data_IF_013262226900
#
_entry.id   IF_013262226900
#
_cell.length_a   1.000
_cell.length_b   1.000
_cell.length_c   1.000
_cell.angle_alpha   90.00
_cell.angle_beta   90.00
_cell.angle_gamma   90.00
#
_symmetry.space_group_name_H-M   'P 1'
#
loop_
_entity.id
_entity.type
_entity.pdbx_description
1 polymer ?
#
# COMPACT_ATOMS: atom_id res chain seq x y z
N UNK A 1 -23.94 5.81 -51.59
CA UNK A 1 -23.85 6.40 -50.50
C UNK A 1 -23.19 5.14 -49.34
N UNK A 2 -21.91 6.09 -49.61
CA UNK A 2 -21.75 6.30 -47.99
C UNK A 2 -21.17 4.73 -47.07
N UNK A 3 -19.63 4.79 -46.58
CA UNK A 3 -19.16 5.60 -46.10
C UNK A 3 -18.09 4.58 -45.65
N UNK A 4 -16.62 4.96 -46.10
CA UNK A 4 -15.74 5.37 -44.75
C UNK A 4 -14.75 4.19 -44.15
N UNK A 5 -13.69 4.58 -44.57
CA UNK A 5 -12.09 4.13 -43.33
C UNK A 5 -12.19 3.82 -42.18
N UNK A 6 -11.61 2.59 -41.98
CA UNK A 6 -10.32 3.18 -41.53
C UNK A 6 -9.35 2.06 -40.51
N UNK A 7 -8.39 1.88 -41.03
CA UNK A 7 -7.40 0.70 -40.65
C UNK A 7 -6.92 0.34 -38.61
N UNK A 8 -6.81 -0.21 -38.69
CA UNK A 8 -5.96 -0.81 -37.20
C UNK A 8 -4.99 -1.48 -37.20
N UNK A 9 -4.12 -0.84 -36.90
CA UNK A 9 -2.52 -1.08 -36.71
C UNK A 9 -2.46 -2.26 -35.64
N UNK A 10 -1.94 -3.38 -35.46
CA UNK A 10 -1.99 -4.05 -34.44
C UNK A 10 -0.09 -4.12 -34.15
N UNK A 11 0.07 -4.25 -32.99
CA UNK A 11 1.44 -3.83 -32.52
C UNK A 11 1.55 -4.99 -31.89
N UNK A 12 3.41 -5.13 -32.03
CA UNK A 12 4.01 -5.92 -31.25
C UNK A 12 4.15 -5.74 -30.15
N UNK A 13 3.50 -6.90 -29.07
CA UNK A 13 4.14 -7.94 -28.21
C UNK A 13 4.65 -9.13 -28.17
N UNK A 14 5.71 -8.67 -27.20
CA UNK A 14 6.49 -9.04 -26.44
C UNK A 14 6.21 -10.79 -25.77
N UNK A 15 7.37 -11.68 -26.56
CA UNK A 15 7.29 -13.18 -25.79
C UNK A 15 8.17 -13.21 -24.63
N UNK A 16 7.18 -13.96 -23.50
CA UNK A 16 7.66 -14.25 -22.41
C UNK A 16 8.49 -15.70 -22.62
N UNK A 17 9.16 -15.40 -22.63
CA UNK A 17 10.31 -17.00 -22.86
C UNK A 17 10.77 -17.23 -21.16
N UNK A 18 9.75 -18.65 -20.56
CA UNK A 18 9.94 -19.17 -19.64
C UNK A 18 11.11 -19.73 -19.95
N UNK A 19 12.04 -19.70 -18.82
CA UNK A 19 13.65 -20.09 -18.85
C UNK A 19 13.93 -21.51 -18.24
N UNK A 20 14.22 -22.73 -19.40
CA UNK A 20 14.58 -23.57 -18.70
C UNK A 20 15.75 -24.00 -17.60
N UNK A 21 15.70 -25.02 -16.64
CA UNK A 21 16.45 -24.96 -15.86
C UNK A 21 17.67 -25.68 -16.13
N UNK A 22 18.82 -25.19 -15.69
CA UNK A 22 19.90 -26.60 -15.86
C UNK A 22 20.60 -26.73 -14.67
N UNK A 23 20.99 -28.00 -13.99
CA UNK A 23 21.50 -28.21 -13.16
C UNK A 23 23.06 -28.64 -12.54
N UNK A 24 23.16 -28.59 -11.36
CA UNK A 24 24.35 -28.05 -10.51
C UNK A 24 25.09 -28.54 -10.71
N UNK A 25 26.82 -27.81 -11.23
CA UNK A 25 28.08 -28.10 -11.07
C UNK A 25 29.09 -27.90 -9.81
N UNK A 26 29.22 -28.69 -8.85
CA UNK A 26 30.07 -28.09 -7.39
C UNK A 26 31.71 -28.08 -8.31
N UNK A 27 32.09 -26.49 -8.31
CA UNK A 27 33.14 -26.68 -8.03
C UNK A 27 33.79 -26.02 -7.06
N UNK A 28 34.93 -26.09 -6.00
CA UNK A 28 35.64 -26.26 -4.86
C UNK A 28 36.65 -25.40 -4.65
N UNK A 29 36.43 -24.32 -3.55
CA UNK A 29 37.84 -23.60 -3.22
C UNK A 29 38.34 -22.45 -3.66
N UNK A 30 38.52 -21.23 -2.76
CA UNK A 30 39.19 -20.18 -2.71
C UNK A 30 38.82 -19.08 -1.52
N UNK A 31 39.22 -19.56 -0.47
CA UNK A 31 39.08 -18.00 1.08
C UNK A 31 39.88 -16.97 0.21
N UNK A 32 39.60 -16.02 0.63
CA UNK A 32 40.57 -14.48 0.32
C UNK A 32 40.60 -14.65 2.05
N UNK A 33 41.96 -14.31 2.42
CA UNK A 33 42.59 -13.95 3.96
C UNK A 33 41.89 -12.31 3.98
N UNK A 34 40.86 -12.51 4.92
CA UNK A 34 40.74 -10.71 5.70
C UNK A 34 42.04 -10.65 6.27
N UNK A 35 42.66 -9.41 5.96
CA UNK A 35 43.47 -8.66 6.33
C UNK A 35 42.61 -7.81 7.29
N UNK A 36 42.63 -8.15 8.91
CA UNK A 36 43.03 -7.63 9.80
C UNK A 36 43.75 -6.23 10.09
N UNK A 37 43.72 -5.15 9.54
CA UNK A 37 44.22 -3.90 10.14
C UNK A 37 44.18 -3.75 11.59
N UNK A 38 44.97 -3.98 12.29
CA UNK A 38 45.17 -3.71 13.44
C UNK A 38 45.20 -2.15 13.18
N UNK A 39 44.74 -0.61 13.65
CA UNK A 39 44.75 0.42 14.02
C UNK A 39 44.92 0.61 14.76
N UNK A 40 46.36 1.22 15.59
CA UNK A 40 46.46 1.72 17.15
C UNK A 40 45.83 2.50 17.36
N UNK A 41 45.49 3.17 18.70
CA UNK A 41 45.17 4.04 19.30
C UNK A 41 46.14 4.93 19.24
N UNK A 42 46.21 6.38 18.27
CA UNK A 42 46.55 7.98 19.28
C UNK A 42 45.90 8.32 19.21
N UNK A 43 45.57 9.83 20.62
CA UNK A 43 45.06 10.74 20.84
C UNK A 43 44.88 11.42 20.29
N UNK A 44 43.61 12.59 20.42
CA UNK A 44 43.78 13.48 20.89
C UNK A 44 44.16 14.85 19.67
N UNK A 45 42.91 15.28 18.83
CA UNK A 45 43.08 16.70 18.85
C UNK A 45 41.79 16.70 18.67
N UNK A 46 41.40 18.08 19.74
CA UNK A 46 40.19 18.44 19.57
C UNK A 46 39.72 19.44 18.56
N UNK A 47 38.70 18.98 17.88
CA UNK A 47 37.44 19.94 16.77
C UNK A 47 36.21 20.14 17.31
N UNK A 48 36.07 21.62 18.10
CA UNK A 48 35.22 22.46 18.84
C UNK A 48 33.92 22.91 17.66
N UNK A 49 33.32 21.91 17.29
CA UNK A 49 31.84 22.27 16.30
C UNK A 49 31.34 20.91 16.39
N UNK A 50 31.58 19.77 16.80
CA UNK A 50 30.86 18.84 16.41
C UNK A 50 30.22 18.17 17.83
N UNK A 51 30.19 18.84 18.94
CA UNK A 51 28.77 18.73 19.90
C UNK A 51 28.16 18.57 19.81
N UNK A 52 27.57 19.84 19.09
CA UNK A 52 26.43 20.25 18.68
C UNK A 52 25.04 19.29 17.99
N UNK A 53 26.20 18.79 16.84
CA UNK A 53 25.17 17.98 15.50
C UNK A 53 25.14 16.61 16.46
N UNK A 54 26.26 16.31 16.93
CA UNK A 54 25.83 15.17 17.86
C UNK A 54 24.60 15.09 18.76
N UNK A 55 24.80 15.88 19.78
CA UNK A 55 23.58 16.52 20.65
C UNK A 55 22.09 16.49 19.96
N UNK A 56 22.37 17.15 18.98
CA UNK A 56 21.29 16.77 18.09
C UNK A 56 20.59 15.97 17.16
N UNK A 57 21.62 14.98 16.96
CA UNK A 57 21.17 13.40 16.70
C UNK A 57 20.79 12.72 17.75
N UNK A 58 20.96 12.77 18.94
CA UNK A 58 21.22 11.72 19.75
C UNK A 58 19.48 12.71 20.54
N UNK A 59 19.62 13.96 20.68
CA UNK A 59 18.13 14.26 20.91
C UNK A 59 16.91 13.63 19.78
N UNK A 60 16.95 13.87 18.43
CA UNK A 60 16.50 13.24 17.40
C UNK A 60 15.71 11.29 17.49
N UNK A 61 17.16 10.80 18.05
CA UNK A 61 17.19 8.92 18.53
C UNK A 61 16.07 8.98 19.98
N UNK A 62 15.99 10.04 20.39
CA UNK A 62 15.00 9.60 21.96
C UNK A 62 13.99 9.29 21.89
N UNK A 63 12.94 10.23 20.45
CA UNK A 63 11.60 10.00 20.57
C UNK A 63 11.35 8.97 19.47
N UNK A 64 12.26 8.62 19.03
CA UNK A 64 11.89 7.96 17.26
C UNK A 64 10.99 6.52 17.76
N UNK A 65 11.04 5.67 18.32
CA UNK A 65 10.43 4.51 18.59
C UNK A 65 9.63 4.49 19.51
N UNK A 66 9.33 5.37 20.41
CA UNK A 66 8.35 5.72 21.18
C UNK A 66 7.74 7.16 21.42
N UNK A 67 7.13 7.71 20.04
CA UNK A 67 6.82 9.17 19.95
C UNK A 67 6.12 9.61 21.04
N UNK A 68 5.07 8.73 21.77
CA UNK A 68 4.36 9.26 22.60
C UNK A 68 4.92 9.76 24.09
N UNK A 69 6.22 9.38 24.73
CA UNK A 69 6.86 10.05 25.50
C UNK A 69 7.32 11.41 25.27
N UNK A 70 7.08 12.03 24.14
CA UNK A 70 7.24 13.21 24.32
C UNK A 70 6.66 14.05 24.25
N UNK A 71 5.22 14.01 23.93
CA UNK A 71 3.84 14.53 24.71
C UNK A 71 3.72 14.47 26.41
N UNK A 72 4.34 13.69 26.83
CA UNK A 72 4.56 13.70 28.28
C UNK A 72 5.64 14.45 28.92
N UNK A 73 6.32 14.91 28.00
CA UNK A 73 7.77 15.69 28.67
C UNK A 73 7.15 17.05 29.16
N UNK A 74 8.26 17.40 29.81
CA UNK A 74 8.46 19.25 30.05
C UNK A 74 8.37 20.00 29.12
N UNK A 75 9.54 18.98 27.99
CA UNK A 75 9.59 20.05 27.16
C UNK A 75 8.28 20.20 25.76
N UNK A 76 7.29 19.36 25.72
CA UNK A 76 6.07 19.77 25.46
C UNK A 76 5.47 20.61 26.15
N UNK A 77 5.02 20.90 27.32
CA UNK A 77 4.78 21.37 28.03
C UNK A 77 4.78 23.01 27.91
N UNK A 78 6.14 23.01 28.06
CA UNK A 78 6.93 24.44 27.77
C UNK A 78 6.28 25.10 26.67
N UNK A 79 6.50 23.97 25.59
CA UNK A 79 6.48 24.74 24.26
C UNK A 79 4.84 24.91 23.38
N UNK A 80 4.22 23.77 24.01
CA UNK A 80 2.79 23.80 23.45
C UNK A 80 1.70 24.37 24.52
N UNK A 81 1.77 24.07 25.68
CA UNK A 81 0.98 23.94 26.94
C UNK A 81 -0.37 23.16 26.94
N UNK A 82 -1.50 23.95 26.86
CA UNK A 82 -2.65 23.04 26.91
C UNK A 82 -3.08 23.29 25.50
N UNK A 83 -3.08 24.21 24.85
CA UNK A 83 -3.24 24.39 23.42
C UNK A 83 -2.95 23.27 22.30
N UNK A 84 -3.65 23.13 21.25
CA UNK A 84 -3.66 21.73 20.39
C UNK A 84 -1.92 22.03 19.83
N UNK A 85 -1.37 21.52 18.97
CA UNK A 85 0.03 21.46 17.93
C UNK A 85 -0.20 22.78 16.85
N UNK A 86 -1.25 22.56 16.63
CA UNK A 86 -1.77 23.82 14.98
C UNK A 86 -2.01 25.11 15.52
N UNK A 87 -2.70 25.08 17.08
CA UNK A 87 -3.29 26.56 17.49
C UNK A 87 -2.73 27.45 16.98
N UNK A 88 -0.88 27.45 17.49
CA UNK A 88 0.05 28.55 17.01
C UNK A 88 0.47 29.05 15.99
N UNK A 89 0.02 27.93 14.69
CA UNK A 89 0.63 28.00 13.53
C UNK A 89 -0.34 28.90 12.56
N UNK A 90 0.22 30.06 11.80
CA UNK A 90 -1.03 31.05 10.77
C UNK A 90 0.36 30.54 9.46
N UNK A 91 -0.50 30.47 8.55
CA UNK A 91 -0.58 30.14 6.98
C UNK A 91 -0.53 31.60 5.94
N UNK A 92 1.04 31.83 5.50
CA UNK A 92 1.06 32.48 4.55
C UNK A 92 0.72 32.27 2.99
N UNK A 93 -0.66 33.28 3.34
CA UNK A 93 -1.24 33.15 1.73
C UNK A 93 -1.36 34.58 1.06
N UNK A 94 -1.30 34.57 -0.08
CA UNK A 94 -2.35 36.00 -0.72
C UNK A 94 -3.52 36.48 -0.50
N UNK A 95 -4.28 37.09 0.07
CA UNK A 95 -5.76 37.78 0.29
C UNK A 95 -6.02 36.92 1.73
N UNK A 96 -7.60 37.53 1.86
CA UNK A 96 -8.16 36.96 3.05
C UNK A 96 -8.50 35.06 2.88
N UNK A 97 -8.52 35.30 1.97
CA UNK A 97 -9.30 33.28 1.86
C UNK A 97 -7.57 32.75 1.38
N UNK A 98 -7.66 31.64 2.23
CA UNK A 98 -6.60 30.85 1.82
C UNK A 98 -7.07 29.63 0.87
N UNK A 99 -5.77 29.05 0.18
CA UNK A 99 -6.05 28.48 -1.25
C UNK A 99 -7.13 27.06 -0.21
N UNK A 100 -7.63 26.74 -1.20
CA UNK A 100 -8.59 25.57 -0.73
C UNK A 100 -7.37 23.88 -0.46
N UNK A 101 -6.56 24.07 -1.18
CA UNK A 101 -5.33 23.21 -1.30
C UNK A 101 -4.23 23.46 -0.27
N UNK A 102 -4.09 22.71 0.62
CA UNK A 102 -2.52 22.69 1.03
C UNK A 102 -1.07 22.50 0.65
N UNK A 103 -0.26 23.40 0.91
CA UNK A 103 0.80 22.23 -0.04
C UNK A 103 1.42 21.50 0.13
N UNK A 104 2.29 20.15 -1.20
CA UNK A 104 2.40 19.11 -1.04
C UNK A 104 2.88 18.48 -0.33
N UNK A 105 4.16 19.00 0.00
CA UNK A 105 5.36 18.75 1.05
C UNK A 105 5.73 19.69 1.12
N UNK A 106 6.36 19.79 3.24
CA UNK A 106 7.07 20.87 4.08
C UNK A 106 8.68 20.40 3.57
N UNK A 107 8.99 19.30 3.51
CA UNK A 107 10.18 18.52 3.71
C UNK A 107 11.10 18.36 1.86
N UNK A 108 11.57 18.94 1.31
CA UNK A 108 12.41 18.07 0.05
C UNK A 108 13.16 18.09 0.02
N UNK A 109 14.16 17.41 -0.01
CA UNK A 109 15.07 16.84 -0.16
C UNK A 109 16.14 17.01 0.95
N UNK A 110 15.03 17.15 2.10
CA UNK A 110 16.01 17.31 3.38
C UNK A 110 16.18 18.80 4.12
N UNK A 111 15.55 19.76 2.56
CA UNK A 111 15.03 20.81 3.40
C UNK A 111 14.04 21.06 3.80
N UNK A 112 13.94 21.35 4.62
CA UNK A 112 12.55 22.50 5.42
C UNK A 112 12.46 23.62 5.00
N UNK A 113 10.70 24.02 4.17
CA UNK A 113 10.73 25.05 3.89
C UNK A 113 10.21 26.30 5.12
N UNK A 114 10.46 27.70 4.95
CA UNK A 114 10.49 28.61 5.87
C UNK A 114 9.51 28.41 6.58
N UNK A 115 8.42 28.17 6.15
CA UNK A 115 7.27 28.05 7.61
C UNK A 115 7.12 26.94 7.45
N UNK A 116 7.23 25.85 8.22
CA UNK A 116 6.89 25.04 8.32
C UNK A 116 5.46 23.89 9.08
N UNK A 117 4.53 23.04 8.34
CA UNK A 117 3.83 22.65 8.94
C UNK A 117 3.57 22.41 10.81
N UNK A 118 2.49 22.13 11.72
CA UNK A 118 2.51 22.03 12.87
C UNK A 118 4.01 20.86 13.22
N UNK A 119 3.28 19.65 12.50
CA UNK A 119 3.70 18.65 12.56
C UNK A 119 6.21 18.19 11.89
N UNK A 120 5.63 19.18 10.70
CA UNK A 120 7.15 19.26 9.91
C UNK A 120 8.12 20.09 10.56
N UNK A 121 7.49 21.11 11.86
CA UNK A 121 8.75 22.10 12.29
C UNK A 121 9.19 21.37 13.28
N UNK A 122 8.51 20.46 14.03
CA UNK A 122 8.89 19.74 15.19
C UNK A 122 9.05 17.82 15.26
N UNK A 123 10.46 17.77 14.86
CA UNK A 123 11.15 15.95 14.14
C UNK A 123 10.61 15.19 15.03
N UNK A 124 10.26 15.58 16.59
CA UNK A 124 10.03 14.87 17.83
C UNK A 124 8.55 14.89 17.35
N UNK A 125 7.88 15.20 17.28
CA UNK A 125 6.28 14.75 16.63
C UNK A 125 6.05 13.69 15.43
N UNK A 126 6.30 12.26 16.19
CA UNK A 126 6.67 10.82 15.56
C UNK A 126 4.55 10.82 15.14
N UNK A 127 4.29 10.93 13.94
CA UNK A 127 3.08 10.04 13.62
C UNK A 127 2.76 8.42 13.57
N UNK A 128 2.38 8.03 14.89
CA UNK A 128 2.06 6.56 15.04
C UNK A 128 0.78 6.65 15.80
N UNK A 129 0.23 5.15 15.07
CA UNK A 129 -1.12 4.69 15.44
C UNK A 129 -1.65 5.06 16.97
N UNK A 130 -0.35 4.58 18.07
CA UNK A 130 -0.37 4.29 19.22
C UNK A 130 -0.32 6.03 20.02
N UNK A 131 0.06 6.88 19.60
CA UNK A 131 -0.05 8.18 19.92
C UNK A 131 -1.52 8.84 20.07
N UNK A 132 -2.63 8.32 21.16
CA UNK A 132 -3.84 8.77 20.98
C UNK A 132 -3.64 10.10 21.27
N UNK A 133 -3.09 10.63 22.60
CA UNK A 133 -2.86 12.20 22.63
C UNK A 133 -2.51 13.52 21.64
N UNK A 134 -1.81 12.85 20.87
CA UNK A 134 -1.53 13.46 19.59
C UNK A 134 -2.72 13.44 18.20
N UNK A 135 -2.96 12.63 17.93
CA UNK A 135 -4.50 12.41 17.07
C UNK A 135 -5.58 12.56 18.00
N UNK A 136 -5.79 12.85 18.88
CA UNK A 136 -7.50 13.47 19.38
C UNK A 136 -7.18 15.29 19.06
N UNK A 137 -6.16 15.57 18.85
CA UNK A 137 -5.55 16.85 18.71
C UNK A 137 -5.79 17.59 17.13
N UNK A 138 -6.29 16.07 15.86
CA UNK A 138 -6.68 16.34 14.96
C UNK A 138 -8.29 15.98 14.01
N UNK A 139 -8.95 15.51 15.91
CA UNK A 139 -9.85 15.41 15.40
C UNK A 139 -11.06 15.74 16.02
N UNK A 140 -12.47 16.87 15.27
CA UNK A 140 -13.47 17.37 16.11
C UNK A 140 -13.52 16.81 17.48
N UNK A 141 -13.51 17.30 18.47
CA UNK A 141 -14.37 16.06 19.91
C UNK A 141 -15.78 16.15 20.02
N UNK A 142 -16.72 17.14 19.17
CA UNK A 142 -18.21 16.85 18.88
C UNK A 142 -18.37 15.71 17.86
N UNK A 143 -17.63 16.13 16.77
CA UNK A 143 -18.17 15.05 15.56
C UNK A 143 -17.28 13.78 15.03
N UNK A 144 -16.28 13.66 15.70
CA UNK A 144 -15.41 12.34 15.43
C UNK A 144 -14.93 12.73 13.79
N UNK A 145 -14.77 13.60 13.62
CA UNK A 145 -14.47 13.72 12.49
C UNK A 145 -12.89 13.89 11.99
N UNK A 146 -12.01 14.15 11.33
CA UNK A 146 -10.86 14.05 11.00
C UNK A 146 -10.52 15.69 10.56
N UNK A 147 -10.23 16.69 11.25
CA UNK A 147 -9.94 18.23 10.84
C UNK A 147 -9.12 18.41 9.11
N UNK A 148 -10.04 19.03 8.63
CA UNK A 148 -9.19 19.27 7.25
C UNK A 148 -7.82 20.34 7.65
N UNK A 149 -7.03 20.19 5.95
CA UNK A 149 -5.61 20.19 6.30
C UNK A 149 -5.53 21.81 6.02
N UNK A 150 -6.93 22.63 5.49
CA UNK A 150 -7.16 24.04 6.15
C UNK A 150 -7.35 24.59 6.88
N UNK A 151 -7.66 24.15 7.82
CA UNK A 151 -8.05 24.49 9.43
C UNK A 151 -6.75 24.22 10.61
N UNK A 152 -5.86 23.00 10.07
CA UNK A 152 -5.30 22.54 11.00
C UNK A 152 -3.97 23.43 10.58
N UNK A 153 -3.55 23.50 8.79
CA UNK A 153 -2.52 23.85 8.29
C UNK A 153 -1.11 22.76 7.68
N UNK A 154 -1.77 22.02 7.94
CA UNK A 154 -0.71 20.57 7.90
C UNK A 154 -0.87 20.56 6.55
N UNK A 155 0.45 19.89 6.05
CA UNK A 155 0.40 19.54 4.30
C UNK A 155 0.05 18.25 4.13
N UNK A 156 -0.34 18.56 2.69
CA UNK A 156 -0.74 16.81 2.09
C UNK A 156 -0.24 16.29 2.42
N UNK A 157 1.11 15.76 2.53
CA UNK A 157 1.37 14.61 3.08
C UNK A 157 0.96 14.05 4.32
N UNK A 158 1.35 14.92 5.05
CA UNK A 158 1.30 14.76 6.91
C UNK A 158 -0.46 14.46 7.05
N UNK A 159 -1.28 14.79 5.85
CA UNK A 159 -2.03 14.71 5.95
C UNK A 159 -2.77 13.26 5.93
N UNK A 160 -2.43 12.94 4.60
CA UNK A 160 -2.51 11.67 4.22
C UNK A 160 -2.20 11.05 5.25
N UNK A 161 -1.34 10.94 6.09
CA UNK A 161 -0.47 10.29 7.03
C UNK A 161 -1.39 9.83 7.88
N UNK A 162 -1.56 11.56 8.76
CA UNK A 162 -2.97 11.40 9.78
C UNK A 162 -4.00 10.56 9.40
N UNK A 163 -4.69 10.53 7.94
CA UNK A 163 -5.74 9.68 7.92
C UNK A 163 -5.60 8.28 7.66
N UNK A 164 -4.83 7.96 7.60
CA UNK A 164 -4.14 6.45 7.68
C UNK A 164 -4.11 6.04 9.35
N UNK A 165 -3.23 6.88 10.04
CA UNK A 165 -2.88 6.21 11.30
C UNK A 165 -3.61 6.17 12.53
N UNK A 166 -4.89 7.48 11.94
CA UNK A 166 -6.04 7.19 12.87
C UNK A 166 -6.94 6.39 12.45
N UNK A 167 -7.06 6.16 10.88
CA UNK A 167 -7.60 4.73 10.75
C UNK A 167 -7.39 3.34 11.32
N UNK A 168 -5.93 3.38 11.27
CA UNK A 168 -5.38 2.28 11.87
C UNK A 168 -5.61 2.50 13.52
N UNK A 169 -5.57 3.42 14.05
CA UNK A 169 -5.72 3.41 15.28
C UNK A 169 -6.98 3.06 15.68
N UNK A 170 -8.35 3.54 15.31
CA UNK A 170 -9.75 3.22 15.28
C UNK A 170 -9.94 1.30 14.76
N UNK A 171 -8.85 0.86 14.02
CA UNK A 171 -8.78 -0.70 13.57
C UNK A 171 -8.38 -1.17 14.70
N UNK A 172 -7.60 -0.70 15.31
CA UNK A 172 -6.58 -0.91 16.76
C UNK A 172 -8.02 -0.81 17.88
N UNK A 173 -8.85 -0.30 17.73
CA UNK A 173 -9.58 0.26 18.98
C UNK A 173 -9.29 0.84 19.97
N UNK A 174 -7.61 1.36 19.82
CA UNK A 174 -7.24 2.67 20.21
C UNK A 174 -8.03 3.85 20.63
N UNK A 175 -8.75 4.49 19.11
CA UNK A 175 -9.59 5.40 19.13
C UNK A 175 -10.84 5.14 19.42
N UNK A 176 -11.86 5.96 20.22
CA UNK A 176 -13.17 5.55 20.24
C UNK A 176 -13.67 6.19 18.87
N UNK A 177 -15.23 5.75 18.11
CA UNK A 177 -14.90 6.30 17.33
C UNK A 177 -16.99 5.73 17.19
N UNK A 178 -17.93 6.78 16.82
CA UNK A 178 -19.11 6.10 16.40
C UNK A 178 -19.80 5.84 15.83
N UNK A 179 -19.86 4.25 16.49
CA UNK A 179 -20.00 2.87 15.32
C UNK A 179 -21.94 2.72 15.42
N UNK A 180 -22.62 3.45 14.07
CA UNK A 180 -24.27 2.68 14.47
C UNK A 180 -24.42 1.61 14.72
N UNK A 181 -25.59 1.57 15.34
CA UNK A 181 -26.17 -0.21 15.37
C UNK A 181 -26.94 0.01 14.08
N UNK A 182 -26.60 -1.33 13.15
CA UNK A 182 -26.97 -1.63 12.19
C UNK A 182 -28.15 -3.17 12.05
N UNK A 183 -29.28 -2.40 12.33
CA UNK A 183 -30.50 -3.23 12.30
C UNK A 183 -30.16 -4.28 10.49
N UNK A 184 -30.09 -5.48 10.62
CA UNK A 184 -30.32 -6.42 9.75
C UNK A 184 -31.57 -6.37 9.34
N UNK A 185 -31.82 -6.35 7.61
CA UNK A 185 -33.47 -6.10 7.25
C UNK A 185 -33.60 -7.56 8.15
N UNK A 186 -35.23 -7.98 8.52
CA UNK A 186 -35.65 -8.90 8.97
C UNK A 186 -35.44 -9.69 7.00
N UNK A 187 -34.78 -10.61 7.07
CA UNK A 187 -34.69 -11.30 5.94
C UNK A 187 -35.60 -12.39 6.46
N UNK A 188 -36.77 -12.43 5.84
CA UNK A 188 -38.04 -13.11 6.16
C UNK A 188 -37.64 -14.77 6.33
N UNK A 189 -37.08 -15.01 7.41
CA UNK A 189 -36.52 -16.04 8.09
C UNK A 189 -35.46 -16.85 7.50
N UNK A 190 -34.47 -16.31 8.60
CA UNK A 190 -32.97 -17.28 8.74
C UNK A 190 -32.98 -18.51 8.91
N UNK A 191 -33.85 -19.00 7.52
CA UNK A 191 -33.68 -20.57 8.14
C UNK A 191 -32.66 -21.01 6.96
N UNK A 192 -31.79 -21.95 6.61
CA UNK A 192 -30.69 -22.46 5.85
C UNK A 192 -31.39 -23.44 5.19
N UNK A 193 -32.55 -24.01 4.41
CA UNK A 193 -33.61 -24.41 4.30
C UNK A 193 -33.28 -25.01 2.50
N UNK A 194 -32.91 -23.84 2.00
CA UNK A 194 -32.44 -23.30 0.52
C UNK A 194 -31.50 -24.10 -0.01
N UNK A 195 -31.86 -24.84 -1.27
CA UNK A 195 -30.75 -25.72 -1.71
C UNK A 195 -29.36 -24.86 -2.13
N UNK A 196 -28.70 -23.37 -2.28
CA UNK A 196 -27.84 -23.20 -2.43
C UNK A 196 -27.53 -22.53 -1.47
N UNK A 197 -27.87 -22.95 -0.13
CA UNK A 197 -26.77 -23.04 0.89
C UNK A 197 -26.41 -24.70 1.47
N UNK A 198 -27.36 -25.17 1.00
CA UNK A 198 -27.27 -27.15 1.46
C UNK A 198 -26.57 -27.68 0.53
N UNK A 199 -26.22 -29.29 0.60
CA UNK A 199 -25.58 -29.69 -0.76
C UNK A 199 -26.83 -29.90 -1.68
N UNK A 200 -26.48 -29.66 -2.71
CA UNK A 200 -27.31 -29.94 -3.70
C UNK A 200 -26.89 -31.78 -4.52
N UNK A 201 -28.05 -32.73 -4.46
CA UNK A 201 -27.38 -33.78 -4.74
C UNK A 201 -26.41 -33.95 -6.33
N UNK A 202 -25.71 -34.47 -6.00
CA UNK A 202 -24.72 -34.92 -7.04
C UNK A 202 -25.38 -35.74 -8.60
N UNK A 203 -25.45 -34.53 -9.78
CA UNK A 203 -25.71 -35.41 -10.77
C UNK A 203 -25.28 -36.18 -11.22
N UNK A 204 -25.53 -37.43 -12.14
CA UNK A 204 -25.03 -38.82 -12.48
C UNK A 204 -23.67 -38.48 -13.37
N UNK A 205 -23.51 -37.57 -13.88
CA UNK A 205 -22.33 -37.22 -14.25
C UNK A 205 -21.21 -37.07 -13.44
N UNK A 206 -21.25 -36.47 -12.32
CA UNK A 206 -20.58 -35.82 -11.42
C UNK A 206 -20.14 -37.23 -10.25
N UNK A 207 -21.31 -38.13 -10.25
CA UNK A 207 -21.08 -39.43 -9.10
C UNK A 207 -20.37 -40.49 -10.61
N UNK A 208 -20.04 -40.84 -11.42
CA UNK A 208 -19.42 -41.33 -12.52
C UNK A 208 -18.32 -40.65 -12.69
N UNK A 209 -17.88 -39.57 -12.76
CA UNK A 209 -16.74 -38.64 -12.97
C UNK A 209 -16.53 -38.46 -14.18
N UNK A 210 -17.82 -38.28 -15.36
CA UNK A 210 -17.66 -38.10 -16.25
C UNK A 210 -17.74 -36.32 -16.60
N UNK A 211 -17.53 -35.85 -17.75
CA UNK A 211 -18.03 -34.47 -18.13
C UNK A 211 -19.67 -34.31 -18.13
N UNK A 212 -19.97 -33.67 -17.98
CA UNK A 212 -21.45 -32.83 -17.84
C UNK A 212 -22.32 -33.39 -19.11
N UNK A 213 -21.81 -33.06 -20.32
CA UNK A 213 -22.29 -33.27 -21.92
C UNK A 213 -21.23 -34.55 -22.18
N UNK A 214 -21.61 -35.00 -23.10
CA UNK A 214 -20.48 -36.29 -23.67
C UNK A 214 -19.66 -35.34 -24.97
N UNK A 215 -20.14 -34.40 -25.50
CA UNK A 215 -18.90 -33.17 -26.74
C UNK A 215 -18.45 -32.65 -25.63
N UNK A 216 -17.93 -32.47 -24.02
CA UNK A 216 -16.80 -31.68 -23.53
C UNK A 216 -15.74 -32.82 -24.39
N UNK A 217 -15.49 -34.20 -24.08
CA UNK A 217 -14.70 -34.83 -24.43
C UNK A 217 -14.11 -35.17 -26.13
N UNK A 218 -13.12 -34.99 -26.23
CA UNK A 218 -12.69 -35.32 -27.96
C UNK A 218 -13.51 -36.44 -28.15
N UNK A 219 -13.95 -36.44 -29.15
CA UNK A 219 -14.31 -37.62 -29.79
C UNK A 219 -14.10 -37.63 -31.09
N UNK A 220 -13.14 -38.50 -31.90
CA UNK A 220 -12.61 -38.52 -32.83
C UNK A 220 -13.63 -38.78 -34.02
N UNK A 221 -13.60 -37.73 -35.09
CA UNK A 221 -14.73 -37.81 -36.22
C UNK A 221 -14.96 -38.81 -37.05
N UNK A 222 -15.40 -39.15 -37.76
CA UNK A 222 -15.60 -39.92 -38.84
C UNK A 222 -14.85 -39.48 -39.75
N UNK A 223 -13.43 -40.88 -40.38
CA UNK A 223 -12.67 -40.46 -41.41
C UNK A 223 -13.93 -39.42 -42.56
N UNK A 224 -14.61 -40.53 -42.97
CA UNK A 224 -15.37 -39.62 -44.50
C UNK A 224 -15.78 -37.92 -43.87
N UNK A 225 -16.01 -37.25 -42.72
CA UNK A 225 -16.21 -36.25 -42.29
C UNK A 225 -14.91 -35.25 -42.45
N UNK A 226 -13.86 -35.67 -42.20
CA UNK A 226 -12.44 -35.69 -42.01
C UNK A 226 -12.18 -35.43 -43.43
N UNK A 227 -12.26 -36.04 -44.34
CA UNK A 227 -11.83 -35.91 -45.78
C UNK A 227 -12.88 -35.28 -46.60
N UNK A 228 -13.67 -34.90 -46.18
CA UNK A 228 -14.81 -33.73 -46.53
C UNK A 228 -14.49 -32.66 -46.11
N UNK A 229 -13.91 -32.62 -45.16
CA UNK A 229 -13.53 -30.63 -44.25
C UNK A 229 -12.06 -30.64 -45.05
N UNK A 230 -11.19 -31.59 -45.22
CA UNK A 230 -10.26 -31.71 -45.61
C UNK A 230 -10.13 -30.94 -47.33
N UNK A 231 -10.68 -31.54 -47.93
CA UNK A 231 -11.41 -31.17 -49.29
C UNK A 231 -11.53 -29.90 -49.61
N UNK A 232 -12.67 -29.14 -48.79
CA UNK A 232 -13.01 -28.23 -48.86
C UNK A 232 -12.51 -26.75 -48.01
N UNK A 233 -10.93 -26.86 -47.13
CA UNK A 233 -10.29 -26.11 -46.59
C UNK A 233 -8.96 -26.89 -47.09
N UNK A 234 -8.89 -27.02 -48.45
CA UNK A 234 -7.02 -27.50 -48.64
C UNK A 234 -6.33 -26.69 -48.60
N UNK A 235 -6.30 -25.59 -48.90
CA UNK A 235 -5.46 -24.28 -49.44
C UNK A 235 -4.96 -23.91 -47.63
N UNK A 236 -5.92 -24.11 -46.81
CA UNK A 236 -5.51 -23.24 -45.00
C UNK A 236 -5.22 -24.64 -44.08
N UNK A 237 -4.84 -25.81 -44.53
CA UNK A 237 -5.30 -26.87 -43.83
C UNK A 237 -3.77 -26.70 -42.82
N UNK A 238 -3.68 -26.89 -41.52
CA UNK A 238 -2.42 -26.46 -40.87
C UNK A 238 -1.94 -27.98 -40.24
N UNK A 239 -0.89 -28.63 -40.41
CA UNK A 239 0.05 -29.53 -39.95
C UNK A 239 -0.91 -30.18 -38.76
N UNK A 240 -1.90 -31.02 -37.91
CA UNK A 240 -2.39 -31.66 -37.15
C UNK A 240 -1.10 -31.75 -35.77
N UNK A 241 -1.14 -31.53 -34.86
CA UNK A 241 -0.14 -30.91 -34.28
C UNK A 241 -0.12 -32.56 -33.43
N UNK A 242 -0.64 -33.46 -33.26
CA UNK A 242 -0.86 -34.40 -32.72
C UNK A 242 -0.37 -34.50 -31.14
N UNK A 243 -1.37 -34.19 -30.14
CA UNK A 243 -0.96 -33.76 -28.57
C UNK A 243 -0.08 -34.79 -28.25
N UNK A 244 1.27 -34.67 -27.97
CA UNK A 244 2.10 -35.91 -26.97
C UNK A 244 0.95 -36.47 -25.77
N UNK A 245 0.95 -37.59 -25.61
CA UNK A 245 0.70 -37.91 -24.27
C UNK A 245 1.55 -38.67 -24.00
#
# INVERSE_FOLDING_TARGET
MAASLCGIIWRRMLGTGIRGSQPQVLLAGLAPRLRFKFLSSTAETADMTDTSATAALNTMSRYKEKPWDYLTSEEYQERYGEQPVWANYRRNHKGGIPPQKTRKMCIRGGKVCGNPCPICRDQKLGLDYRNVKLLEQFISPYSGNILDATRTGVCRKQQKNLTKVIAQAREHGLLPFHIPFMEFQPAEDYVNTHAAVNKTPPAPALQNQTAWYPWYDWQQPADKEVARLRKMYKPFLKVEVAALS
#
